data_IF_271316393030
#
_entry.id   IF_271316393030
#
_cell.length_a   1.000
_cell.length_b   1.000
_cell.length_c   1.000
_cell.angle_alpha   90.00
_cell.angle_beta   90.00
_cell.angle_gamma   90.00
#
_symmetry.space_group_name_H-M   'P 1'
#
loop_
_entity.id
_entity.type
_entity.pdbx_description
1 polymer ?
#
# COMPACT_ATOMS: atom_id res chain seq x y z
N UNK A 1 -4.14 2.20 12.93
CA UNK A 1 -3.32 1.29 11.73
C UNK A 1 -2.30 2.18 11.19
N UNK A 2 -2.52 3.00 10.31
CA UNK A 2 -1.12 3.79 9.87
C UNK A 2 0.36 3.74 10.65
N UNK A 3 0.42 3.92 11.77
CA UNK A 3 1.42 3.94 12.91
C UNK A 3 1.84 2.77 12.90
N UNK A 4 0.61 1.48 13.05
CA UNK A 4 1.28 0.42 13.51
C UNK A 4 2.08 -0.23 11.82
N UNK A 5 1.45 -0.15 10.94
CA UNK A 5 2.04 -0.83 9.56
C UNK A 5 3.41 -0.18 9.09
N UNK A 6 3.55 1.57 9.79
CA UNK A 6 4.86 1.93 9.40
C UNK A 6 5.86 1.53 10.26
N UNK A 7 5.42 0.81 11.93
CA UNK A 7 6.40 0.75 12.58
C UNK A 7 6.98 -1.04 12.70
N UNK A 8 5.92 -1.56 12.13
CA UNK A 8 6.65 -3.08 11.29
C UNK A 8 7.18 -2.84 10.02
N UNK A 9 7.08 -1.97 9.20
CA UNK A 9 7.68 -1.70 7.92
C UNK A 9 9.15 -1.13 8.39
N UNK A 10 8.98 -0.16 9.46
CA UNK A 10 10.46 0.27 9.61
C UNK A 10 11.13 -0.57 10.97
N UNK A 11 10.41 -2.03 11.20
CA UNK A 11 11.20 -3.02 11.89
C UNK A 11 11.51 -2.41 13.26
N UNK A 12 10.57 -1.07 13.61
CA UNK A 12 10.60 -0.81 14.93
C UNK A 12 10.16 -2.19 16.05
N UNK A 13 9.13 -2.59 15.66
CA UNK A 13 8.29 -4.10 16.25
C UNK A 13 7.64 -5.02 15.10
N UNK A 14 7.67 -6.10 16.03
CA UNK A 14 7.29 -7.01 15.67
C UNK A 14 5.72 -7.38 15.71
N UNK A 15 5.16 -8.32 15.16
CA UNK A 15 3.46 -8.99 15.31
C UNK A 15 3.62 -9.36 16.50
N UNK A 16 4.59 -9.64 17.36
CA UNK A 16 4.26 -10.45 18.14
C UNK A 16 4.47 -9.16 19.31
N UNK A 17 4.89 -8.20 19.51
CA UNK A 17 5.19 -7.03 19.96
C UNK A 17 3.69 -6.63 20.08
N UNK A 18 2.85 -6.27 18.89
CA UNK A 18 1.50 -6.04 19.29
C UNK A 18 0.95 -6.56 19.80
N UNK A 19 0.62 -8.03 19.97
CA UNK A 19 0.13 -8.84 20.45
C UNK A 19 0.14 -8.84 21.44
N UNK A 20 1.72 -8.68 21.96
CA UNK A 20 1.74 -8.71 23.46
C UNK A 20 1.13 -7.62 23.97
N UNK A 21 1.40 -6.43 23.54
CA UNK A 21 0.65 -4.95 23.92
C UNK A 21 -0.82 -5.17 23.96
N UNK A 22 -0.86 -5.78 23.39
CA UNK A 22 -2.74 -6.25 23.54
C UNK A 22 -3.25 -7.12 24.48
N UNK A 23 -2.17 -7.73 25.04
CA UNK A 23 -2.62 -9.13 25.94
C UNK A 23 -2.54 -8.09 27.59
N UNK A 24 -1.69 -7.03 27.29
CA UNK A 24 -0.90 -6.73 28.78
C UNK A 24 -2.07 -5.78 28.91
N UNK A 25 -3.07 -4.85 28.11
CA UNK A 25 -4.07 -4.32 28.07
C UNK A 25 -5.59 -4.71 28.00
N UNK A 26 -5.22 -6.00 28.16
CA UNK A 26 -6.48 -6.36 28.46
C UNK A 26 -7.85 -5.80 28.99
N UNK A 27 -8.11 -5.10 30.05
CA UNK A 27 -9.04 -4.38 30.48
C UNK A 27 -9.08 -2.76 30.57
N UNK A 28 -8.78 -2.36 29.24
CA UNK A 28 -8.68 -1.37 28.75
C UNK A 28 -9.60 -0.82 27.84
N UNK A 29 -10.11 0.57 28.07
CA UNK A 29 -11.36 0.22 27.03
C UNK A 29 -11.02 0.66 25.76
N UNK A 30 -11.45 0.10 24.64
CA UNK A 30 -11.16 0.38 22.85
C UNK A 30 -10.06 -0.89 23.16
N UNK A 31 -9.57 -1.91 23.83
CA UNK A 31 -9.11 -2.75 23.54
C UNK A 31 -8.99 -3.87 22.42
N UNK A 32 -10.74 -4.29 22.45
CA UNK A 32 -11.18 -5.14 21.44
C UNK A 32 -10.91 -4.36 20.20
N UNK A 33 -11.20 -2.68 20.04
CA UNK A 33 -10.96 -2.18 18.63
C UNK A 33 -8.92 -2.10 18.14
N UNK A 34 -8.29 -2.36 19.17
CA UNK A 34 -6.79 -2.18 19.20
C UNK A 34 -6.26 -3.39 18.61
N UNK A 35 -6.82 -4.74 19.47
CA UNK A 35 -7.10 -6.20 18.83
C UNK A 35 -7.03 -6.45 17.80
N UNK A 36 -8.41 -5.96 16.72
CA UNK A 36 -8.86 -5.96 15.31
C UNK A 36 -7.79 -5.50 14.59
N UNK A 37 -6.82 -3.72 15.65
CA UNK A 37 -6.32 -3.21 14.50
C UNK A 37 -4.35 -3.81 14.27
N UNK A 38 -4.11 -4.40 15.27
CA UNK A 38 -2.83 -5.36 15.49
C UNK A 38 -3.32 -6.34 14.63
N UNK A 39 -4.34 -7.26 14.21
CA UNK A 39 -4.37 -8.30 14.06
C UNK A 39 -4.31 -8.21 11.95
N UNK A 40 -5.20 -6.62 11.81
CA UNK A 40 -4.93 -6.23 10.21
C UNK A 40 -3.80 -5.68 9.90
N UNK A 41 -3.04 -5.10 11.10
CA UNK A 41 -1.10 -4.36 10.69
C UNK A 41 -0.38 -5.25 9.83
N UNK A 42 -0.22 -4.88 9.05
CA UNK A 42 0.94 -4.89 7.65
C UNK A 42 2.45 -4.42 7.45
N UNK A 43 3.28 -4.44 7.90
CA UNK A 43 4.38 -4.14 7.19
C UNK A 43 5.02 -3.78 5.53
N UNK A 44 3.78 -4.57 5.03
CA UNK A 44 4.30 -4.21 3.42
C UNK A 44 3.89 -2.93 2.76
N UNK A 45 2.80 -2.34 3.75
CA UNK A 45 2.10 -1.38 3.62
C UNK A 45 3.48 0.10 3.51
N UNK A 46 4.11 0.56 2.68
CA UNK A 46 5.16 1.71 2.29
C UNK A 46 4.52 2.86 2.86
N UNK A 47 3.07 3.11 2.48
CA UNK A 47 2.35 4.72 2.55
C UNK A 47 1.31 4.40 3.42
N UNK A 48 1.01 5.60 4.06
CA UNK A 48 -0.49 5.60 4.69
C UNK A 48 -1.81 5.80 4.05
N UNK A 49 -1.16 5.77 2.49
CA UNK A 49 -2.67 5.83 1.16
C UNK A 49 -3.02 4.54 1.38
N UNK A 50 -1.73 3.70 1.29
CA UNK A 50 -1.85 2.28 1.33
C UNK A 50 -2.88 1.54 1.85
N UNK A 51 -2.25 1.78 3.22
CA UNK A 51 -2.80 1.18 5.11
C UNK A 51 -4.43 1.77 4.59
N UNK A 52 -4.85 2.84 4.20
CA UNK A 52 -6.09 3.69 4.29
C UNK A 52 -6.60 3.14 2.84
N UNK A 53 -6.27 2.67 1.46
CA UNK A 53 -6.34 2.18 0.65
C UNK A 53 -7.05 0.35 0.93
N UNK A 54 -6.18 -0.21 1.82
CA UNK A 54 -6.46 -1.81 2.25
C UNK A 54 -7.31 -1.42 3.11
N UNK A 55 -7.42 -1.06 3.53
CA UNK A 55 -8.46 -0.47 4.89
C UNK A 55 -9.69 -0.09 4.33
N UNK A 56 -10.05 0.37 3.25
CA UNK A 56 -11.29 0.77 2.35
C UNK A 56 -11.73 -0.42 1.68
N UNK A 57 -10.88 -1.35 0.91
CA UNK A 57 -10.95 -2.38 0.93
C UNK A 57 -11.51 -3.29 1.12
N UNK A 58 -11.44 -3.85 2.37
CA UNK A 58 -11.85 -4.41 3.75
C UNK A 58 -12.91 -4.27 4.05
N UNK A 59 -13.23 -3.16 4.43
CA UNK A 59 -14.77 -1.96 4.98
C UNK A 59 -15.29 -2.49 3.92
N UNK A 60 -15.17 -2.74 2.05
CA UNK A 60 -16.14 -2.96 1.05
C UNK A 60 -16.25 -4.35 0.70
N UNK A 61 -15.84 -5.28 1.64
CA UNK A 61 -15.96 -6.42 1.83
C UNK A 61 -15.76 -7.24 0.66
N UNK A 62 -14.36 -6.28 0.71
CA UNK A 62 -13.30 -7.44 -0.82
C UNK A 62 -12.43 -7.98 -0.40
N UNK A 63 -12.07 -8.84 -0.97
CA UNK A 63 -10.76 -9.77 -0.98
C UNK A 63 -9.87 -8.59 -0.37
N UNK A 64 -8.88 -9.06 0.90
CA UNK A 64 -7.39 -8.21 0.73
C UNK A 64 -6.35 -9.08 -0.48
N UNK A 65 -5.69 -7.96 -1.10
CA UNK A 65 -4.50 -8.36 -1.65
C UNK A 65 -3.82 -8.52 -1.42
N UNK A 66 -2.66 -8.92 -2.36
CA UNK A 66 -1.25 -9.42 -2.10
C UNK A 66 -0.84 -7.76 -2.26
N UNK A 67 0.51 -7.36 -1.40
CA UNK A 67 1.18 -6.30 -1.17
C UNK A 67 2.56 -6.43 -1.73
N UNK A 68 2.31 -5.44 -2.40
CA UNK A 68 3.96 -5.02 -3.05
C UNK A 68 4.59 -6.00 -3.75
N UNK A 69 4.07 -6.80 -4.55
CA UNK A 69 4.26 -7.40 -5.68
C UNK A 69 5.05 -6.78 -6.50
N UNK A 70 6.20 -7.47 -6.94
CA UNK A 70 7.05 -7.65 -8.21
C UNK A 70 6.09 -8.18 -9.75
N UNK A 71 5.83 -7.67 -10.64
CA UNK A 71 5.49 -8.28 -12.04
C UNK A 71 6.52 -8.49 -12.80
N UNK A 72 6.46 -9.86 -13.07
CA UNK A 72 7.34 -10.36 -13.98
C UNK A 72 6.67 -10.28 -15.71
N UNK A 73 7.41 -10.27 -16.66
CA UNK A 73 6.49 -10.96 -17.68
C UNK A 73 8.17 -11.89 -18.75
N UNK A 74 7.30 -11.97 -20.70
CA UNK A 74 8.22 -12.95 -20.80
C UNK A 74 10.03 -12.05 -21.04
N UNK A 75 9.89 -11.63 -20.57
CA UNK A 75 11.14 -10.89 -20.92
C UNK A 75 11.88 -10.26 -19.53
N UNK A 76 11.28 -10.50 -18.12
CA UNK A 76 11.79 -10.34 -16.90
C UNK A 76 10.88 -9.20 -15.98
N UNK A 77 11.40 -8.71 -15.11
CA UNK A 77 11.20 -8.15 -14.47
C UNK A 77 10.33 -6.61 -15.35
N UNK A 78 9.12 -6.47 -14.65
CA UNK A 78 8.73 -4.90 -15.35
C UNK A 78 8.27 -3.93 -14.47
N UNK A 79 7.91 -4.37 -13.20
CA UNK A 79 7.43 -3.08 -12.49
C UNK A 79 6.81 -4.00 -10.93
N UNK A 80 6.75 -3.35 -10.31
CA UNK A 80 6.35 -3.25 -8.61
C UNK A 80 5.10 -2.66 -8.28
N UNK A 81 3.87 -3.29 -7.91
CA UNK A 81 2.72 -3.15 -7.54
C UNK A 81 2.32 -2.81 -6.55
N UNK A 82 1.45 -1.73 -5.80
CA UNK A 82 0.96 -1.82 -4.29
C UNK A 82 0.06 -2.91 -3.83
N UNK A 83 -0.99 -3.19 -4.80
CA UNK A 83 -1.72 -3.94 -4.02
C UNK A 83 -2.06 -4.93 -5.47
N UNK A 84 -2.11 -6.33 -5.27
CA UNK A 84 -2.38 -7.37 -6.52
C UNK A 84 -3.45 -8.39 -6.25
N UNK A 85 -3.85 -8.90 -7.39
CA UNK A 85 -5.27 -9.72 -7.25
C UNK A 85 -4.28 -10.73 -8.49
N UNK A 86 -4.08 -11.45 -8.27
CA UNK A 86 -3.57 -13.02 -8.76
C UNK A 86 -4.77 -13.34 -9.98
N UNK A 87 -5.59 -13.62 -9.44
CA UNK A 87 -6.94 -14.86 -10.30
C UNK A 87 -7.57 -13.22 -11.02
N UNK A 88 -7.63 -12.06 -10.75
CA UNK A 88 -7.97 -11.12 -11.67
C UNK A 88 -6.69 -10.52 -13.04
N UNK A 89 -6.18 -10.75 -12.70
CA UNK A 89 -4.62 -9.88 -12.95
C UNK A 89 -5.25 -8.50 -13.15
N UNK A 90 -5.28 -7.99 -12.01
CA UNK A 90 -5.55 -6.30 -11.15
C UNK A 90 -4.66 -6.03 -10.25
N UNK A 91 -3.71 -5.04 -10.78
CA UNK A 91 -3.26 -3.81 -9.72
C UNK A 91 -3.79 -3.03 -9.65
N UNK A 92 -3.84 -2.52 -7.94
CA UNK A 92 -4.36 -1.40 -7.71
C UNK A 92 -2.90 -0.38 -7.42
N UNK A 93 -3.07 0.76 -7.71
CA UNK A 93 -1.83 1.92 -7.42
C UNK A 93 -2.19 2.47 -6.51
N UNK A 94 -1.88 3.03 -5.36
CA UNK A 94 -1.81 4.27 -4.64
C UNK A 94 -0.60 5.29 -4.51
N UNK A 95 -1.35 6.28 -5.47
CA UNK A 95 -0.80 7.53 -6.10
C UNK A 95 -0.55 8.73 -5.09
N UNK A 96 -0.03 9.06 -4.05
CA UNK A 96 0.24 10.12 -3.27
C UNK A 96 1.14 11.22 -4.45
N UNK A 97 0.54 12.32 -4.40
CA UNK A 97 1.03 13.24 -5.48
C UNK A 97 2.55 13.88 -5.19
N UNK A 98 3.23 13.55 -4.09
CA UNK A 98 4.25 13.61 -3.75
C UNK A 98 5.41 13.55 -4.50
N UNK A 99 5.49 12.61 -5.59
CA UNK A 99 6.51 12.02 -6.36
C UNK A 99 6.42 12.96 -7.42
N UNK A 100 5.87 14.90 -7.59
CA UNK A 100 6.44 15.42 -8.89
C UNK A 100 7.23 16.31 -8.46
N UNK A 101 7.29 16.81 -6.93
CA UNK A 101 7.65 17.97 -6.16
C UNK A 101 9.30 17.38 -6.09
N UNK A 102 9.94 16.59 -6.17
CA UNK A 102 11.82 16.34 -5.93
C UNK A 102 12.14 15.46 -6.76
N UNK A 103 12.57 15.62 -8.00
CA UNK A 103 13.24 14.83 -8.89
C UNK A 103 14.36 13.90 -8.65
N UNK A 104 14.14 12.76 -8.08
CA UNK A 104 15.06 12.03 -7.86
C UNK A 104 16.68 11.96 -8.08
N UNK A 105 17.59 11.71 -8.04
CA UNK A 105 18.92 11.37 -8.63
C UNK A 105 18.86 12.30 -10.24
N UNK A 106 19.43 13.62 -10.19
CA UNK A 106 19.64 14.37 -11.28
C UNK A 106 18.54 13.95 -12.27
N UNK A 107 17.49 13.19 -12.73
CA UNK A 107 16.35 13.18 -13.78
C UNK A 107 15.42 14.39 -13.60
N UNK A 108 14.78 14.73 -14.57
CA UNK A 108 13.84 15.88 -14.78
C UNK A 108 12.55 15.43 -14.78
N UNK A 109 11.49 16.65 -14.52
CA UNK A 109 10.52 15.72 -13.94
C UNK A 109 9.80 15.38 -15.36
N UNK A 110 9.95 15.82 -16.58
CA UNK A 110 9.39 15.14 -18.05
C UNK A 110 10.41 13.37 -17.66
N UNK A 111 11.70 13.38 -17.34
CA UNK A 111 12.19 12.00 -17.36
C UNK A 111 11.73 11.22 -16.28
N UNK A 112 10.75 11.55 -15.05
CA UNK A 112 10.62 10.66 -14.33
C UNK A 112 9.11 10.29 -14.58
N UNK A 113 8.25 11.18 -15.82
CA UNK A 113 6.63 11.20 -16.11
C UNK A 113 7.08 10.11 -17.24
N UNK A 114 7.98 10.34 -18.20
CA UNK A 114 8.08 9.14 -18.98
C UNK A 114 8.61 7.96 -19.03
N UNK A 115 9.24 7.15 -17.51
CA UNK A 115 9.99 5.91 -17.18
C UNK A 115 8.27 5.79 -16.18
N UNK A 116 7.63 6.49 -15.72
CA UNK A 116 6.18 5.83 -15.00
C UNK A 116 5.45 5.81 -16.33
N UNK A 117 5.08 6.26 -17.13
CA UNK A 117 4.73 6.18 -18.13
C UNK A 117 4.88 4.60 -19.42
N UNK A 118 6.28 4.51 -19.37
CA UNK A 118 6.95 3.55 -19.55
C UNK A 118 6.67 1.93 -19.26
N UNK A 119 6.64 2.44 -17.81
CA UNK A 119 6.05 1.60 -17.12
C UNK A 119 4.81 0.90 -16.71
N UNK A 120 3.71 1.73 -16.78
CA UNK A 120 2.73 1.67 -16.68
C UNK A 120 2.29 0.84 -18.17
N UNK A 121 2.76 1.55 -19.38
CA UNK A 121 2.36 0.45 -20.52
C UNK A 121 3.17 -0.92 -20.59
N UNK A 122 3.94 -1.21 -19.78
CA UNK A 122 4.59 -2.29 -20.00
C UNK A 122 3.66 -3.47 -18.97
N UNK A 123 3.34 -3.04 -17.94
CA UNK A 123 2.26 -3.74 -17.32
C UNK A 123 1.24 -3.62 -17.80
N UNK A 124 0.59 -2.62 -18.47
CA UNK A 124 -0.52 -2.85 -19.19
C UNK A 124 -0.38 -4.15 -20.53
N UNK A 125 0.63 -4.15 -21.08
CA UNK A 125 1.12 -5.12 -22.31
C UNK A 125 1.13 -6.17 -21.48
N UNK A 126 1.03 -6.97 -20.27
CA UNK A 126 0.93 -8.03 -19.81
C UNK A 126 -0.05 -8.30 -19.70
N UNK A 127 -1.64 -7.92 -20.05
CA UNK A 127 -2.95 -7.60 -20.01
C UNK A 127 -3.16 -7.65 -18.07
N UNK A 128 -2.77 -6.95 -17.68
CA UNK A 128 -2.54 -6.28 -16.56
C UNK A 128 -3.78 -4.88 -16.27
N UNK A 129 -4.79 -4.95 -15.70
CA UNK A 129 -5.71 -3.82 -15.46
C UNK A 129 -5.48 -3.37 -14.10
N UNK A 130 -4.74 -1.76 -14.53
CA UNK A 130 -4.25 -0.96 -13.42
C UNK A 130 -5.52 -0.15 -12.51
N UNK A 131 -5.73 -0.23 -11.81
CA UNK A 131 -6.63 0.87 -11.09
C UNK A 131 -5.88 1.66 -10.14
N UNK A 132 -5.53 2.76 -10.86
CA UNK A 132 -5.07 4.30 -9.46
C UNK A 132 -5.81 4.73 -9.09
N UNK A 133 -5.68 5.06 -7.69
CA UNK A 133 -6.45 5.31 -6.44
C UNK A 133 -5.32 6.79 -5.83
N UNK A 134 -5.92 7.99 -5.63
CA UNK A 134 -4.92 9.28 -5.28
C UNK A 134 -5.92 9.55 -3.79
N UNK A 135 -5.70 10.64 -3.26
CA UNK A 135 -5.97 10.88 -2.07
C UNK A 135 -7.27 11.46 -1.87
N UNK A 136 -7.35 12.09 -3.02
CA UNK A 136 -9.15 12.34 -3.47
C UNK A 136 -10.19 11.32 -3.44
N UNK A 137 -9.72 10.28 -3.79
CA UNK A 137 -10.51 8.85 -3.96
C UNK A 137 -10.78 8.09 -2.65
N UNK A 138 -10.10 8.40 -2.09
CA UNK A 138 -9.83 7.78 -0.43
C UNK A 138 -11.31 7.69 -0.11
N UNK A 139 -12.29 8.89 -0.10
CA UNK A 139 -14.01 8.23 0.46
C UNK A 139 -14.22 7.77 -0.48
N UNK A 140 -14.37 8.04 -2.05
CA UNK A 140 -15.06 7.42 -3.18
C UNK A 140 -15.49 6.17 -3.28
N UNK A 141 -16.29 6.17 -4.89
CA UNK A 141 -16.97 4.83 -4.79
C UNK A 141 -15.85 3.71 -5.60
N UNK A 142 -14.67 4.00 -6.23
CA UNK A 142 -13.35 3.22 -6.49
C UNK A 142 -13.87 1.63 -5.79
N UNK A 143 -14.12 1.42 -4.56
CA UNK A 143 -14.09 -0.40 -4.78
C UNK A 143 -15.08 -0.74 -4.78
N UNK A 144 -15.95 0.11 -5.77
CA UNK A 144 -17.40 -1.04 -6.66
C UNK A 144 -16.41 -1.17 -7.85
N UNK A 145 -16.16 -0.26 -8.67
CA UNK A 145 -14.98 -0.22 -9.93
C UNK A 145 -13.78 -1.26 -9.49
N UNK A 146 -13.25 -1.63 -8.60
CA UNK A 146 -12.52 -2.65 -7.96
C UNK A 146 -13.52 -3.42 -8.25
N UNK A 147 -14.72 -4.18 -7.24
CA UNK A 147 -15.19 -5.35 -7.60
C UNK A 147 -15.69 -5.46 -8.93
N UNK A 148 -15.71 -4.68 -10.11
CA UNK A 148 -15.90 -4.84 -11.28
C UNK A 148 -15.17 -5.37 -12.03
N UNK A 149 -13.73 -5.18 -11.94
CA UNK A 149 -12.56 -5.75 -12.54
C UNK A 149 -12.31 -7.01 -11.56
N UNK A 150 -12.17 -6.70 -10.64
CA UNK A 150 -12.36 -8.55 -9.89
C UNK A 150 -12.63 -9.98 -10.31
N UNK A 151 -14.53 -9.02 -10.78
CA UNK A 151 -15.70 -10.22 -11.26
C UNK A 151 -15.27 -10.17 -12.85
N UNK A 152 -14.51 -9.72 -13.55
CA UNK A 152 -13.76 -9.80 -15.29
C UNK A 152 -12.69 -10.86 -14.73
N UNK A 153 -12.42 -11.96 -15.44
CA UNK A 153 -11.21 -12.86 -15.71
C UNK A 153 -10.55 -12.56 -17.23
N UNK A 154 -9.18 -12.35 -17.26
CA UNK A 154 -8.37 -12.81 -17.73
C UNK A 154 -9.03 -13.79 -19.36
N UNK A 155 -8.85 -13.30 -20.25
CA UNK A 155 -9.55 -14.68 -21.59
C UNK A 155 -8.44 -15.54 -22.11
N UNK A 156 -7.34 -14.81 -22.08
CA UNK A 156 -6.03 -15.04 -22.41
C UNK A 156 -5.36 -16.22 -21.63
N UNK A 157 -3.92 -16.96 -22.22
CA UNK A 157 -2.80 -17.57 -21.07
C UNK A 157 -2.07 -16.41 -20.42
N UNK A 158 -2.20 -16.32 -19.34
CA UNK A 158 -1.15 -15.43 -18.35
C UNK A 158 -0.13 -15.41 -18.67
N UNK A 159 0.69 -14.35 -18.97
CA UNK A 159 2.43 -14.02 -19.42
C UNK A 159 2.77 -13.12 -18.17
N UNK A 160 1.71 -13.08 -17.07
CA UNK A 160 2.17 -12.22 -16.12
C UNK A 160 2.71 -13.43 -15.02
N UNK A 161 3.78 -13.48 -14.31
CA UNK A 161 4.01 -13.58 -13.10
C UNK A 161 4.37 -12.73 -11.94
N UNK A 162 3.93 -13.02 -10.64
CA UNK A 162 3.78 -12.15 -9.63
C UNK A 162 4.75 -13.01 -8.78
N UNK A 163 5.72 -11.82 -7.57
CA UNK A 163 6.41 -12.16 -6.86
C UNK A 163 6.51 -11.46 -5.71
N UNK A 164 6.32 -11.95 -4.37
CA UNK A 164 6.36 -10.54 -3.55
C UNK A 164 7.96 -10.05 -3.77
N UNK A 165 7.99 -8.70 -3.61
CA UNK A 165 8.93 -7.75 -4.03
C UNK A 165 9.56 -7.59 -2.03
N UNK A 166 10.49 -7.26 -2.38
CA UNK A 166 11.60 -7.23 -0.80
C UNK A 166 10.84 -5.39 -0.50
N UNK A 167 10.97 -5.60 0.66
CA UNK A 167 10.62 -4.89 1.18
C UNK A 167 11.42 -3.35 1.15
N UNK A 168 10.66 -2.03 0.78
CA UNK A 168 11.85 -0.69 0.16
C UNK A 168 11.55 -0.32 1.65
N UNK A 169 13.21 0.55 2.25
CA UNK A 169 12.84 1.19 3.08
C UNK A 169 11.62 2.95 2.45
N UNK A 170 11.17 2.93 3.77
CA UNK A 170 10.93 4.42 3.59
C UNK A 170 11.29 5.67 3.33
N UNK A 171 10.71 6.55 1.90
CA UNK A 171 11.56 7.86 1.59
C UNK A 171 11.58 8.47 3.09
N UNK A 172 12.66 9.64 2.69
CA UNK A 172 12.62 10.69 4.13
C UNK A 172 11.43 11.31 4.62
N UNK A 173 10.63 11.62 3.11
CA UNK A 173 9.52 12.77 3.08
C UNK A 173 8.66 12.08 4.02
N UNK A 174 8.44 10.17 3.81
CA UNK A 174 6.86 9.64 4.34
C UNK A 174 7.03 9.25 5.80
N UNK A 175 8.17 9.64 6.91
CA UNK A 175 7.93 9.88 8.01
C UNK A 175 6.71 10.37 8.41
N UNK A 176 5.79 10.11 9.46
CA UNK A 176 4.56 11.17 10.08
C UNK A 176 5.27 12.07 10.77
N UNK A 177 5.28 13.01 10.22
CA UNK A 177 5.60 14.20 11.02
C UNK A 177 6.78 14.29 12.14
N UNK A 178 8.19 15.02 12.31
CA UNK A 178 8.16 14.90 14.45
C UNK A 178 7.94 16.15 14.10
N UNK A 179 6.55 16.59 14.22
CA UNK A 179 6.10 17.88 14.44
C UNK A 179 4.57 17.32 15.65
N UNK A 180 4.81 16.62 16.68
CA UNK A 180 4.01 16.68 17.58
C UNK A 180 4.83 16.37 19.01
N UNK A 181 6.27 17.43 19.13
CA UNK A 181 5.81 17.90 20.58
C UNK A 181 5.01 18.59 21.10
N UNK A 182 4.05 17.67 22.09
CA UNK A 182 2.66 17.84 22.33
C UNK A 182 3.49 19.43 23.92
N UNK A 183 3.35 20.25 24.09
CA UNK A 183 3.60 20.83 25.10
C UNK A 183 3.70 20.08 26.52
N UNK A 184 4.82 20.03 27.47
CA UNK A 184 4.48 19.54 28.33
C UNK A 184 3.66 20.22 29.64
N UNK A 185 2.43 20.14 29.91
CA UNK A 185 1.39 20.63 30.61
C UNK A 185 2.36 20.96 32.26
N UNK A 186 3.10 21.51 32.35
CA UNK A 186 3.57 21.50 34.01
C UNK A 186 1.89 21.48 34.64
N UNK A 187 2.15 20.44 35.83
CA UNK A 187 1.18 20.14 36.75
C UNK A 187 1.70 20.91 37.79
N UNK A 188 0.90 22.14 38.28
CA UNK A 188 0.96 22.28 39.58
C UNK A 188 -0.48 21.69 40.67
#
# INVERSE_FOLDING_TARGET
MVAMDAALHDELLTHDNLREAVLRQTHWNGIAAAARAAGLANGRAESPLETLGRLRILGSGLPLPELQMDLHGPRGFVGRVDAWYEDAAVAVEFDGRVKYEDPFGGRTAAQVLWDEKRREDAIRDLDVRVLRVVPADLRGPWPDRLRELLQTRPTGPRTVRAVSGAVQPRRAGDRPGSTLLLPAHEMK
#
